data_IF_426816022899
#
_entry.id   IF_426816022899
#
_cell.length_a   1.000
_cell.length_b   1.000
_cell.length_c   1.000
_cell.angle_alpha   90.00
_cell.angle_beta   90.00
_cell.angle_gamma   90.00
#
_symmetry.space_group_name_H-M   'P 1'
#
loop_
_entity.id
_entity.type
_entity.pdbx_description
1 polymer ?
#
# COMPACT_ATOMS: atom_id res chain seq x y z
N UNK A 1 40.86 -37.28 18.26
CA UNK A 1 39.93 -38.40 18.09
C UNK A 1 39.06 -38.25 19.49
N UNK A 2 37.94 -38.95 19.39
CA UNK A 2 36.95 -39.04 19.80
C UNK A 2 36.64 -38.78 21.33
N UNK A 3 35.70 -37.19 21.39
CA UNK A 3 35.46 -37.32 22.86
C UNK A 3 34.12 -38.76 23.61
N UNK A 4 34.78 -39.17 25.05
CA UNK A 4 34.08 -40.05 25.13
C UNK A 4 33.23 -39.53 26.18
N UNK A 5 31.95 -39.56 26.71
CA UNK A 5 31.07 -39.42 27.64
C UNK A 5 30.62 -40.67 27.93
N UNK A 6 31.10 -41.36 29.54
CA UNK A 6 30.29 -42.34 30.26
C UNK A 6 29.15 -42.03 30.48
N UNK A 7 28.40 -43.16 30.84
CA UNK A 7 27.21 -43.66 31.56
C UNK A 7 27.32 -43.79 32.80
N UNK A 8 26.97 -44.09 34.16
CA UNK A 8 25.74 -45.26 34.66
C UNK A 8 24.70 -44.52 35.56
N UNK A 9 23.94 -45.48 36.08
CA UNK A 9 22.62 -46.64 35.55
C UNK A 9 21.59 -46.59 35.95
N UNK A 10 20.68 -47.30 35.09
CA UNK A 10 19.45 -47.81 35.35
C UNK A 10 19.03 -48.17 37.02
N UNK A 11 17.62 -47.70 37.44
CA UNK A 11 16.83 -48.46 38.35
C UNK A 11 15.47 -48.30 37.54
N UNK A 12 14.60 -49.52 38.02
CA UNK A 12 13.54 -50.27 36.96
C UNK A 12 12.28 -49.86 37.81
N UNK A 13 11.17 -49.90 37.21
CA UNK A 13 9.98 -50.45 37.45
C UNK A 13 8.79 -49.22 37.92
N UNK A 14 7.60 -48.83 37.44
CA UNK A 14 6.53 -50.30 36.76
C UNK A 14 5.50 -49.79 36.40
N UNK A 15 5.03 -49.95 35.09
CA UNK A 15 3.90 -49.56 34.21
C UNK A 15 2.71 -50.16 35.07
N UNK A 16 1.31 -49.83 35.01
CA UNK A 16 0.11 -50.18 34.24
C UNK A 16 -0.58 -49.54 32.84
N UNK A 17 -0.58 -50.96 31.90
CA UNK A 17 -2.21 -50.48 31.26
C UNK A 17 -2.67 -49.71 30.14
N UNK A 18 -2.11 -49.99 28.80
CA UNK A 18 -2.92 -49.78 27.96
C UNK A 18 -4.40 -49.60 27.84
N UNK A 19 -4.50 -47.90 26.94
CA UNK A 19 -5.73 -47.37 26.81
C UNK A 19 -6.11 -47.54 25.51
N UNK A 20 -7.08 -48.41 24.84
CA UNK A 20 -7.47 -49.04 23.53
C UNK A 20 -7.62 -48.02 22.46
N UNK A 21 -7.20 -48.02 21.32
CA UNK A 21 -7.44 -47.25 20.32
C UNK A 21 -8.74 -47.96 19.67
N UNK A 22 -10.13 -46.92 19.60
CA UNK A 22 -11.19 -47.41 19.00
C UNK A 22 -11.20 -46.82 17.60
N UNK A 23 -11.77 -48.41 17.23
CA UNK A 23 -12.36 -48.59 15.36
C UNK A 23 -13.44 -48.00 15.33
N UNK A 24 -12.82 -46.91 14.32
CA UNK A 24 -13.91 -46.15 13.50
C UNK A 24 -14.25 -46.86 12.44
N UNK A 25 -15.64 -47.48 11.99
CA UNK A 25 -15.65 -47.94 10.55
C UNK A 25 -15.85 -47.07 9.38
N UNK A 26 -15.56 -47.82 8.52
CA UNK A 26 -15.50 -47.13 7.22
C UNK A 26 -16.87 -47.46 6.67
N UNK A 27 -17.58 -46.29 6.14
CA UNK A 27 -18.43 -46.19 5.40
C UNK A 27 -18.60 -44.83 4.43
N UNK A 28 -19.34 -44.67 3.75
CA UNK A 28 -19.35 -43.85 2.17
C UNK A 28 -18.78 -43.16 2.09
N UNK A 29 -18.15 -43.75 0.58
CA UNK A 29 -16.92 -42.44 -0.45
C UNK A 29 -18.40 -42.30 -0.99
N UNK A 30 -18.37 -40.55 -0.72
CA UNK A 30 -18.94 -39.40 -1.61
C UNK A 30 -18.15 -38.85 -2.88
N UNK A 31 -18.53 -39.77 -3.63
CA UNK A 31 -18.13 -39.47 -5.42
C UNK A 31 -18.09 -37.64 -5.64
N UNK A 32 -16.58 -37.48 -5.23
CA UNK A 32 -16.38 -35.74 -5.99
C UNK A 32 -16.82 -35.54 -7.55
N UNK A 33 -17.03 -35.11 -7.97
CA UNK A 33 -17.63 -34.55 -9.49
C UNK A 33 -16.61 -33.75 -9.79
N UNK A 34 -15.82 -33.09 -11.07
CA UNK A 34 -14.77 -32.26 -10.61
C UNK A 34 -15.90 -31.17 -11.47
N UNK A 35 -16.30 -30.26 -10.63
CA UNK A 35 -16.77 -29.24 -11.37
C UNK A 35 -16.05 -28.24 -12.40
N UNK A 36 -15.75 -28.53 -13.48
CA UNK A 36 -15.36 -27.69 -15.06
C UNK A 36 -15.91 -26.19 -14.96
N UNK A 37 -14.76 -25.43 -14.18
CA UNK A 37 -14.87 -24.18 -14.85
C UNK A 37 -14.19 -23.63 -16.68
N UNK A 38 -15.88 -23.25 -17.09
CA UNK A 38 -15.63 -23.07 -18.66
C UNK A 38 -15.43 -21.38 -18.57
N UNK A 39 -14.40 -20.86 -18.24
CA UNK A 39 -14.16 -19.35 -18.83
C UNK A 39 -14.81 -19.23 -20.38
N UNK A 40 -15.75 -18.80 -20.60
CA UNK A 40 -16.37 -18.57 -22.21
C UNK A 40 -15.84 -16.44 -22.15
N UNK A 41 -14.71 -16.76 -22.51
CA UNK A 41 -14.47 -15.11 -23.37
C UNK A 41 -15.67 -15.03 -24.24
N UNK A 42 -16.13 -13.52 -23.90
CA UNK A 42 -17.36 -12.92 -25.09
C UNK A 42 -16.30 -12.87 -25.94
N UNK A 43 -16.51 -12.72 -27.15
CA UNK A 43 -15.86 -12.63 -28.29
C UNK A 43 -17.50 -11.62 -28.81
N UNK A 44 -16.27 -10.12 -28.58
CA UNK A 44 -17.16 -8.99 -28.74
C UNK A 44 -17.12 -9.31 -30.26
N UNK A 45 -18.33 -9.35 -31.01
CA UNK A 45 -18.46 -9.53 -32.56
C UNK A 45 -18.47 -8.45 -33.07
N UNK A 46 -17.66 -7.49 -33.55
CA UNK A 46 -17.99 -6.35 -34.14
C UNK A 46 -19.06 -6.33 -35.78
N UNK A 47 -20.49 -6.51 -35.82
CA UNK A 47 -21.02 -7.00 -36.82
C UNK A 47 -20.70 -5.65 -37.65
N UNK A 48 -20.35 -5.53 -38.84
CA UNK A 48 -20.01 -4.40 -39.75
C UNK A 48 -20.99 -4.77 -40.50
N UNK A 49 -22.29 -4.33 -40.45
CA UNK A 49 -23.90 -4.06 -41.77
C UNK A 49 -23.10 -3.05 -42.72
N UNK A 50 -22.92 -4.53 -43.54
CA UNK A 50 -22.78 -2.85 -45.00
C UNK A 50 -24.21 -2.89 -45.57
N UNK A 51 -24.48 -1.40 -45.96
CA UNK A 51 -25.50 -1.15 -46.66
C UNK A 51 -26.45 -0.12 -45.70
N UNK A 52 -26.77 1.25 -46.71
CA UNK A 52 -27.60 1.82 -46.50
C UNK A 52 -27.54 3.60 -45.78
N UNK A 53 -27.61 4.47 -46.52
CA UNK A 53 -27.59 5.84 -46.08
C UNK A 53 -28.33 6.22 -44.93
N UNK A 54 -27.53 6.82 -44.15
CA UNK A 54 -28.01 8.13 -43.27
C UNK A 54 -27.45 9.03 -42.43
N UNK A 55 -27.51 10.54 -42.49
CA UNK A 55 -26.67 11.46 -41.97
C UNK A 55 -25.72 11.41 -41.12
N UNK A 56 -24.71 12.89 -41.04
CA UNK A 56 -23.72 13.24 -40.39
C UNK A 56 -23.96 13.37 -39.12
N UNK A 57 -23.50 12.62 -37.87
CA UNK A 57 -22.57 13.21 -36.79
C UNK A 57 -22.60 11.93 -36.23
N UNK A 58 -21.72 11.91 -35.23
CA UNK A 58 -20.28 12.36 -34.52
C UNK A 58 -18.96 12.00 -34.35
N UNK A 59 -17.68 12.31 -34.24
CA UNK A 59 -16.72 11.84 -33.72
C UNK A 59 -17.06 10.29 -32.95
N UNK A 60 -16.52 9.18 -33.70
CA UNK A 60 -16.82 8.10 -32.79
C UNK A 60 -15.45 8.40 -31.79
N UNK A 61 -15.76 9.03 -30.34
CA UNK A 61 -15.30 9.07 -29.49
C UNK A 61 -14.15 7.33 -29.13
N UNK A 62 -12.78 7.58 -29.38
CA UNK A 62 -12.59 6.31 -29.00
C UNK A 62 -12.69 6.03 -27.61
N UNK A 63 -13.43 5.53 -27.30
CA UNK A 63 -13.67 4.76 -25.92
C UNK A 63 -12.50 4.25 -25.46
N UNK A 64 -11.20 4.39 -24.63
CA UNK A 64 -10.31 3.73 -24.08
C UNK A 64 -10.89 2.45 -22.65
N UNK A 65 -10.03 1.41 -22.91
CA UNK A 65 -10.07 0.47 -21.51
C UNK A 65 -9.82 1.45 -20.23
N UNK A 66 -9.37 2.25 -20.17
CA UNK A 66 -9.13 3.33 -19.14
C UNK A 66 -10.37 3.86 -18.45
N UNK A 67 -11.16 4.48 -19.76
CA UNK A 67 -12.50 5.49 -19.76
C UNK A 67 -13.24 4.69 -19.33
N UNK A 68 -13.33 3.16 -20.18
CA UNK A 68 -14.36 1.91 -19.40
C UNK A 68 -14.58 2.05 -17.57
N UNK A 69 -12.90 1.80 -17.15
CA UNK A 69 -12.60 1.33 -16.15
C UNK A 69 -12.81 2.45 -14.98
N UNK A 70 -12.90 3.86 -15.55
CA UNK A 70 -13.34 4.86 -15.08
C UNK A 70 -14.72 5.14 -14.78
N UNK A 71 -15.95 4.49 -15.35
CA UNK A 71 -16.73 4.13 -14.92
C UNK A 71 -17.65 3.63 -13.64
N UNK A 72 -16.93 2.83 -13.41
CA UNK A 72 -16.96 1.98 -12.06
C UNK A 72 -15.86 2.47 -11.14
N UNK A 73 -14.93 2.69 -11.20
CA UNK A 73 -13.90 2.68 -9.81
C UNK A 73 -13.00 3.95 -10.42
N UNK A 74 -12.42 4.95 -9.09
CA UNK A 74 -11.67 5.66 -8.73
C UNK A 74 -10.65 5.47 -9.00
N UNK A 75 -9.98 6.17 -10.23
CA UNK A 75 -8.66 6.27 -11.00
C UNK A 75 -7.72 6.76 -10.26
N UNK A 76 -6.63 6.24 -9.79
CA UNK A 76 -5.71 6.89 -8.87
C UNK A 76 -4.20 6.23 -9.51
N UNK A 77 -3.33 7.59 -9.88
CA UNK A 77 -1.91 7.05 -10.43
C UNK A 77 -1.41 6.43 -9.68
N UNK A 78 -0.13 5.39 -9.53
CA UNK A 78 0.54 5.35 -8.59
C UNK A 78 2.09 4.69 -9.47
N UNK A 79 3.09 6.53 -9.87
CA UNK A 79 3.68 6.15 -11.11
C UNK A 79 5.00 7.39 -10.86
N UNK A 80 6.10 7.57 -11.52
CA UNK A 80 6.91 8.45 -11.29
C UNK A 80 6.99 9.12 -11.99
N UNK A 81 6.43 8.76 -13.88
CA UNK A 81 6.47 9.12 -15.02
C UNK A 81 4.97 10.82 -15.19
N UNK A 82 5.40 11.99 -14.73
CA UNK A 82 4.06 12.49 -14.69
C UNK A 82 4.66 13.45 -16.10
N UNK A 83 4.45 13.38 -16.98
CA UNK A 83 5.04 14.58 -17.88
C UNK A 83 3.36 14.78 -18.89
N UNK A 84 2.49 13.97 -18.29
CA UNK A 84 0.85 13.84 -19.23
C UNK A 84 0.05 13.97 -17.78
N UNK A 85 0.00 15.01 -16.98
CA UNK A 85 -1.32 15.17 -15.82
C UNK A 85 -2.04 15.83 -16.87
N UNK A 86 -2.30 16.77 -17.72
CA UNK A 86 -3.19 17.52 -18.46
C UNK A 86 -4.08 16.40 -19.62
N UNK A 87 -2.70 15.12 -19.61
CA UNK A 87 -3.82 13.75 -20.90
C UNK A 87 -4.64 12.94 -19.54
N UNK A 88 -3.80 12.78 -18.14
CA UNK A 88 -4.62 11.92 -17.25
C UNK A 88 -4.74 12.50 -15.88
N UNK A 89 -6.01 13.50 -15.98
CA UNK A 89 -6.37 14.17 -14.98
C UNK A 89 -6.08 13.43 -13.70
N UNK A 90 -5.40 13.11 -12.36
CA UNK A 90 -5.80 12.35 -11.30
C UNK A 90 -7.00 13.21 -10.66
N UNK A 91 -7.46 11.92 -9.97
CA UNK A 91 -8.41 12.03 -9.10
C UNK A 91 -7.71 12.33 -7.74
N UNK A 92 -6.72 11.72 -7.30
CA UNK A 92 -6.08 11.66 -6.24
C UNK A 92 -4.66 10.54 -6.60
N UNK A 93 -3.82 11.34 -5.36
CA UNK A 93 -1.95 10.84 -5.56
C UNK A 93 -1.41 10.05 -4.48
N UNK A 94 -0.25 9.47 -4.99
CA UNK A 94 0.45 8.12 -3.99
C UNK A 94 1.57 8.96 -3.88
N UNK A 95 2.32 8.97 -2.61
CA UNK A 95 3.73 9.68 -2.39
C UNK A 95 4.06 8.75 -1.50
N UNK A 96 5.22 7.81 -1.91
CA UNK A 96 6.13 6.48 -1.85
C UNK A 96 7.54 7.18 -1.73
N UNK A 97 8.32 6.20 -0.64
CA UNK A 97 10.11 6.80 -1.33
C UNK A 97 10.32 5.95 -2.19
N UNK A 98 9.52 5.19 -2.73
CA UNK A 98 9.86 4.75 -4.41
C UNK A 98 9.83 5.73 -5.13
N UNK A 99 8.62 6.76 -5.27
CA UNK A 99 8.59 7.63 -5.86
C UNK A 99 9.28 8.97 -6.08
N UNK A 100 9.77 8.61 -4.74
CA UNK A 100 11.08 10.03 -4.42
C UNK A 100 12.45 9.35 -5.48
N UNK A 101 12.74 8.02 -4.52
CA UNK A 101 14.21 7.31 -5.40
C UNK A 101 13.83 7.54 -7.43
N UNK A 102 12.14 7.68 -7.83
CA UNK A 102 11.83 7.91 -8.81
C UNK A 102 12.61 9.20 -10.11
N UNK A 103 12.10 9.92 -8.73
CA UNK A 103 12.32 11.89 -9.27
C UNK A 103 13.76 11.77 -9.11
N UNK A 104 14.63 11.22 -8.26
CA UNK A 104 16.17 11.94 -7.70
C UNK A 104 16.54 11.22 -9.19
N UNK A 105 16.11 10.08 -9.42
CA UNK A 105 16.88 9.27 -10.54
C UNK A 105 16.87 10.04 -11.91
N UNK A 106 15.71 11.28 -12.13
CA UNK A 106 15.73 11.47 -13.52
C UNK A 106 16.23 12.76 -13.54
N UNK A 107 16.68 13.70 -14.38
CA UNK A 107 17.31 14.64 -14.74
C UNK A 107 16.90 16.26 -14.07
N UNK A 108 15.48 16.16 -14.86
CA UNK A 108 14.79 17.05 -14.63
C UNK A 108 13.07 16.76 -14.23
N UNK A 109 12.49 17.08 -13.60
CA UNK A 109 11.47 16.70 -13.10
C UNK A 109 10.81 18.18 -12.04
N UNK A 110 9.35 18.01 -12.10
CA UNK A 110 8.23 18.75 -11.74
C UNK A 110 8.61 18.67 -10.12
N UNK A 111 9.13 17.68 -9.59
CA UNK A 111 9.70 17.68 -8.22
C UNK A 111 10.87 17.68 -7.93
N UNK A 112 11.64 17.96 -8.48
CA UNK A 112 13.07 17.93 -8.32
C UNK A 112 13.43 19.05 -6.96
N UNK A 113 13.24 19.78 -7.25
CA UNK A 113 12.80 21.34 -6.42
C UNK A 113 12.65 20.88 -4.90
N UNK A 114 11.04 20.43 -5.01
CA UNK A 114 10.68 20.21 -3.62
C UNK A 114 11.56 18.94 -3.00
N UNK A 115 12.28 17.83 -3.47
CA UNK A 115 13.81 17.46 -2.92
C UNK A 115 14.46 17.56 -2.48
N UNK A 116 15.03 18.83 -3.11
CA UNK A 116 16.51 19.64 -3.22
C UNK A 116 16.26 20.10 -1.82
N UNK A 117 15.01 21.23 -1.36
CA UNK A 117 14.36 21.72 -0.63
C UNK A 117 14.46 20.91 0.96
N UNK A 118 13.97 20.22 0.58
CA UNK A 118 14.04 19.19 1.64
C UNK A 118 15.70 18.70 2.17
N UNK A 119 16.60 18.66 1.36
CA UNK A 119 17.64 18.23 1.38
C UNK A 119 18.43 19.28 2.07
N UNK A 120 18.01 20.72 2.12
CA UNK A 120 18.52 22.00 1.96
C UNK A 120 17.99 22.41 3.53
N UNK A 121 17.56 21.42 4.06
CA UNK A 121 16.83 21.92 5.32
C UNK A 121 18.02 22.02 6.60
N UNK A 122 17.95 23.15 7.43
CA UNK A 122 19.07 23.21 7.97
C UNK A 122 18.43 22.39 9.86
N UNK A 123 17.82 22.30 9.61
CA UNK A 123 17.34 21.85 11.38
C UNK A 123 17.49 20.46 11.11
N UNK A 124 17.34 19.42 10.05
CA UNK A 124 17.41 18.04 9.68
C UNK A 124 19.16 17.47 9.78
N UNK A 125 20.06 19.32 9.26
CA UNK A 125 21.38 19.19 9.32
C UNK A 125 22.49 18.82 10.93
N UNK A 126 20.96 19.81 11.88
CA UNK A 126 22.00 19.66 13.06
C UNK A 126 21.95 18.77 13.58
N UNK A 127 20.95 17.25 13.30
CA UNK A 127 20.66 16.15 13.86
C UNK A 127 22.44 15.27 13.54
N UNK A 128 22.81 14.89 15.16
CA UNK A 128 24.12 14.39 15.03
C UNK A 128 24.04 12.82 15.07
N UNK A 129 23.02 11.87 14.68
CA UNK A 129 23.03 10.99 14.51
C UNK A 129 22.55 10.55 12.83
N UNK A 130 23.51 9.88 11.91
CA UNK A 130 23.01 9.99 10.53
C UNK A 130 21.39 9.43 10.50
N UNK A 131 21.13 8.10 11.13
CA UNK A 131 19.66 7.91 11.02
C UNK A 131 18.44 8.60 11.04
N UNK A 132 18.24 9.41 12.13
CA UNK A 132 17.61 10.37 12.29
C UNK A 132 17.79 11.38 12.08
N UNK A 133 19.11 12.11 11.38
CA UNK A 133 18.88 12.81 10.41
C UNK A 133 18.60 12.83 9.06
N UNK A 134 18.55 11.39 8.36
CA UNK A 134 18.33 10.82 7.25
C UNK A 134 16.75 10.55 6.83
N UNK A 135 15.97 10.10 8.27
CA UNK A 135 14.54 9.82 8.80
C UNK A 135 13.97 11.50 8.47
N UNK A 136 14.61 12.32 9.10
CA UNK A 136 14.28 14.29 8.97
C UNK A 136 14.25 14.42 7.41
N UNK A 137 15.34 14.17 6.75
CA UNK A 137 15.17 14.60 5.26
C UNK A 137 14.28 13.83 4.16
N UNK A 138 13.90 12.46 4.59
CA UNK A 138 12.76 11.59 4.12
C UNK A 138 11.63 12.06 4.45
N UNK A 139 11.32 12.51 5.89
CA UNK A 139 9.95 12.72 6.04
C UNK A 139 9.62 14.22 5.31
N UNK A 140 10.25 15.26 5.25
CA UNK A 140 10.23 16.62 4.42
C UNK A 140 10.59 16.22 3.25
N UNK A 141 11.21 15.41 2.60
CA UNK A 141 10.73 15.35 0.89
C UNK A 141 9.66 14.81 0.69
N UNK A 142 8.96 13.62 1.39
CA UNK A 142 7.97 13.37 1.20
C UNK A 142 6.49 14.05 1.32
N UNK A 143 6.69 14.62 2.61
CA UNK A 143 5.72 15.57 2.62
C UNK A 143 6.01 17.24 1.53
N UNK A 144 6.86 17.99 1.10
CA UNK A 144 7.06 18.97 0.31
C UNK A 144 6.54 18.35 -0.95
N UNK A 145 7.02 17.18 -1.55
CA UNK A 145 6.73 16.31 -2.68
C UNK A 145 4.81 16.02 -2.64
N UNK A 146 4.51 16.04 -1.45
CA UNK A 146 3.03 15.33 -1.45
C UNK A 146 2.08 16.44 -1.00
N UNK A 147 2.63 17.72 -0.73
CA UNK A 147 2.18 19.19 -1.21
C UNK A 147 1.80 19.17 -2.27
N UNK A 148 2.82 19.69 -3.21
CA UNK A 148 2.94 19.97 -4.38
C UNK A 148 1.80 19.23 -5.22
N UNK A 149 2.11 17.85 -4.99
CA UNK A 149 0.60 17.00 -5.73
C UNK A 149 -0.69 17.26 -5.23
N UNK A 150 -0.79 17.40 -4.04
CA UNK A 150 -2.14 18.43 -3.34
C UNK A 150 -2.51 19.43 -3.91
N UNK A 151 -1.63 20.34 -4.37
CA UNK A 151 -2.11 21.58 -5.46
C UNK A 151 -2.74 21.00 -6.82
N UNK A 152 -2.21 20.33 -7.31
CA UNK A 152 -2.07 19.57 -8.56
C UNK A 152 -3.39 18.28 -8.99
N UNK A 153 -4.24 17.79 -7.94
CA UNK A 153 -5.22 16.56 -7.99
C UNK A 153 -6.34 17.12 -7.01
N UNK A 154 -7.62 17.23 -7.37
CA UNK A 154 -8.57 17.81 -7.30
C UNK A 154 -9.19 16.73 -5.86
N UNK A 155 -8.48 15.81 -5.02
CA UNK A 155 -8.94 14.67 -4.65
C UNK A 155 -8.03 14.66 -3.49
N UNK A 156 -7.70 13.75 -2.59
CA UNK A 156 -6.61 13.03 -1.22
C UNK A 156 -5.09 12.35 -2.17
N UNK A 157 -4.31 13.20 -1.10
CA UNK A 157 -3.01 12.43 -1.80
C UNK A 157 -2.67 11.87 -0.21
N UNK A 158 -2.04 10.45 -0.96
CA UNK A 158 -1.79 9.65 0.79
C UNK A 158 -0.27 9.51 0.53
N UNK A 159 0.12 9.84 1.98
CA UNK A 159 1.87 9.95 2.37
C UNK A 159 2.45 8.73 2.61
N UNK A 160 3.16 8.07 2.13
CA UNK A 160 3.89 6.95 2.98
C UNK A 160 4.86 7.38 4.26
N UNK A 161 4.59 6.62 5.40
CA UNK A 161 5.42 6.60 6.47
C UNK A 161 6.34 5.97 6.26
N UNK A 162 7.71 6.49 7.01
CA UNK A 162 8.96 5.85 6.98
C UNK A 162 8.50 4.08 7.40
N UNK A 163 8.90 3.01 6.56
CA UNK A 163 9.05 1.70 6.73
C UNK A 163 9.73 1.06 7.77
N UNK A 164 10.88 2.11 8.81
CA UNK A 164 11.57 1.56 9.53
C UNK A 164 10.37 1.79 10.95
N UNK A 165 9.86 2.38 10.79
CA UNK A 165 8.51 2.74 12.05
C UNK A 165 7.46 1.28 12.23
N UNK A 166 7.28 0.81 10.81
CA UNK A 166 6.22 -0.46 10.93
C UNK A 166 6.24 -1.34 12.04
N UNK A 167 6.88 -1.56 13.15
CA UNK A 167 6.63 -1.90 14.35
C UNK A 167 7.01 -1.43 15.68
N UNK A 168 6.52 0.36 15.38
CA UNK A 168 6.76 1.42 16.39
C UNK A 168 5.82 2.04 16.48
N UNK A 169 4.31 1.30 17.23
CA UNK A 169 3.17 2.31 17.26
C UNK A 169 3.01 3.90 17.49
N UNK A 170 4.09 3.80 18.56
CA UNK A 170 4.57 5.66 19.02
C UNK A 170 5.52 5.96 18.12
N UNK A 171 6.11 5.42 17.22
CA UNK A 171 7.09 6.01 16.04
C UNK A 171 6.24 6.41 14.83
N UNK A 172 4.90 5.24 14.85
CA UNK A 172 4.10 5.64 13.86
C UNK A 172 2.93 6.80 13.73
N UNK A 173 2.57 7.28 15.22
CA UNK A 173 1.92 8.05 15.18
C UNK A 173 2.38 9.72 15.90
N UNK A 174 3.83 9.64 16.13
CA UNK A 174 4.52 10.82 16.29
C UNK A 174 4.97 11.10 14.61
N UNK A 175 5.04 9.78 13.96
CA UNK A 175 5.97 10.75 12.43
C UNK A 175 4.60 11.14 12.01
N UNK A 176 3.18 10.42 12.03
CA UNK A 176 1.70 10.97 11.03
C UNK A 176 1.86 12.96 11.70
N UNK A 177 1.78 12.77 13.04
CA UNK A 177 1.85 14.50 13.84
C UNK A 177 2.74 15.30 12.87
N UNK A 178 4.34 14.18 12.66
CA UNK A 178 4.84 15.32 12.30
C UNK A 178 4.86 15.93 10.54
N UNK A 179 4.14 15.17 9.81
CA UNK A 179 3.78 15.03 8.63
C UNK A 179 2.57 15.95 8.31
N UNK A 180 1.61 16.02 9.60
CA UNK A 180 0.38 17.00 9.58
C UNK A 180 0.48 18.29 9.71
N UNK A 181 2.07 18.61 10.70
CA UNK A 181 2.54 19.59 10.86
C UNK A 181 2.93 20.43 9.12
N UNK A 182 4.03 19.80 9.21
CA UNK A 182 4.54 20.23 7.67
C UNK A 182 3.87 20.21 6.53
N UNK A 183 2.83 19.50 6.01
CA UNK A 183 1.18 19.73 5.39
C UNK A 183 0.83 20.95 5.68
N UNK A 184 0.51 21.13 6.88
CA UNK A 184 -0.32 22.61 7.34
C UNK A 184 0.69 23.59 6.88
N UNK A 185 2.19 23.77 7.00
CA UNK A 185 3.08 24.42 6.94
C UNK A 185 2.85 25.03 5.32
N UNK A 186 2.75 23.60 4.70
CA UNK A 186 2.47 24.49 2.89
C UNK A 186 0.93 24.81 2.69
N UNK A 187 0.03 25.00 3.63
CA UNK A 187 -1.87 25.38 3.17
C UNK A 187 -2.33 23.74 2.88
N UNK A 188 -1.90 22.73 3.03
CA UNK A 188 -2.63 22.02 2.78
C UNK A 188 -3.76 21.07 4.09
N UNK A 189 -4.95 20.81 3.70
CA UNK A 189 -5.89 20.66 4.78
C UNK A 189 -5.47 19.38 5.00
N UNK A 190 -6.24 19.10 5.72
CA UNK A 190 -6.24 17.61 6.45
C UNK A 190 -6.88 16.73 6.57
N UNK A 191 -8.46 16.99 6.02
CA UNK A 191 -9.38 16.44 5.16
C UNK A 191 -8.79 15.46 3.91
N UNK A 192 -7.88 16.36 2.94
CA UNK A 192 -7.18 16.48 1.83
C UNK A 192 -5.66 14.77 1.84
N UNK A 193 -5.84 14.68 2.73
CA UNK A 193 -4.55 13.56 3.57
C UNK A 193 -4.87 12.44 4.00
N UNK A 194 -3.92 11.21 3.27
CA UNK A 194 -4.20 10.00 4.07
C UNK A 194 -2.48 9.41 4.51
N UNK A 195 -2.52 8.91 5.62
CA UNK A 195 -1.27 8.45 5.49
C UNK A 195 -1.36 6.72 5.70
N UNK A 196 0.12 6.46 4.65
CA UNK A 196 0.07 5.34 4.24
C UNK A 196 1.25 4.01 5.40
N UNK A 197 0.59 3.62 6.14
CA UNK A 197 0.38 3.11 7.31
C UNK A 197 0.77 1.29 6.77
N UNK A 198 1.96 0.48 7.09
CA UNK A 198 1.98 -0.84 7.13
C UNK A 198 0.94 -1.49 7.77
N UNK A 199 0.32 -2.21 7.09
CA UNK A 199 -0.82 -3.68 7.91
C UNK A 199 -0.03 -4.57 9.04
N UNK A 200 0.81 -3.94 9.56
CA UNK A 200 1.69 -5.05 11.08
C UNK A 200 0.54 -4.58 12.52
N UNK A 201 0.46 -5.07 13.14
CA UNK A 201 -0.34 -5.26 14.34
C UNK A 201 0.01 -3.70 15.08
N UNK A 202 1.07 -3.28 15.03
CA UNK A 202 2.17 -2.03 15.45
C UNK A 202 0.83 -1.00 14.55
N UNK A 203 0.97 -1.13 13.23
CA UNK A 203 0.72 -0.43 12.12
C UNK A 203 -0.97 -0.37 12.46
N UNK A 204 -2.01 -1.12 12.52
CA UNK A 204 -3.55 -1.16 12.68
C UNK A 204 -3.79 -0.64 14.11
N UNK A 205 -2.95 -0.50 15.38
CA UNK A 205 -3.04 -0.39 16.61
C UNK A 205 -3.14 1.25 16.32
N UNK A 206 -1.63 1.62 15.63
CA UNK A 206 -1.64 3.10 15.61
C UNK A 206 -2.55 3.82 14.66
N UNK A 207 -2.80 3.19 13.52
CA UNK A 207 -4.19 3.69 12.79
C UNK A 207 -5.46 4.02 13.36
N UNK A 208 -5.88 3.03 14.24
CA UNK A 208 -7.32 2.65 14.76
C UNK A 208 -7.33 4.06 15.87
N UNK A 209 -5.81 4.25 16.53
CA UNK A 209 -5.99 5.54 17.75
C UNK A 209 -5.88 7.01 16.33
N UNK A 210 -4.85 7.53 15.60
CA UNK A 210 -4.94 8.17 14.78
C UNK A 210 -6.57 8.29 13.74
N UNK A 211 -7.19 6.86 14.28
CA UNK A 211 -8.76 7.78 13.07
C UNK A 211 -9.51 8.25 14.63
N UNK A 212 -9.31 7.85 15.46
CA UNK A 212 -9.61 8.17 16.71
C UNK A 212 -9.61 9.94 16.86
N UNK A 213 -8.56 10.06 16.31
CA UNK A 213 -8.08 11.56 16.41
C UNK A 213 -8.69 12.34 15.37
N UNK A 214 -9.53 11.75 14.29
CA UNK A 214 -9.73 12.10 13.04
C UNK A 214 -8.79 12.44 12.13
N UNK A 215 -7.98 11.73 12.21
CA UNK A 215 -6.45 11.37 11.17
C UNK A 215 -6.71 10.31 10.18
N UNK A 216 -7.34 10.37 8.97
CA UNK A 216 -7.62 9.80 7.83
C UNK A 216 -6.19 8.48 7.22
N UNK A 217 -6.43 7.28 7.80
CA UNK A 217 -4.91 5.97 7.50
C UNK A 217 -5.49 5.56 6.22
N UNK A 218 -4.46 4.95 5.38
CA UNK A 218 -4.27 3.95 4.45
C UNK A 218 -3.55 3.11 4.39
N UNK A 219 -4.03 1.88 4.99
CA UNK A 219 -3.66 1.07 5.46
C UNK A 219 -3.27 -0.04 3.97
N UNK A 220 -1.63 -0.43 4.50
CA UNK A 220 -0.48 -1.19 3.15
C UNK A 220 -0.30 -2.26 3.30
N UNK A 221 0.40 -2.98 2.40
CA UNK A 221 0.51 -4.59 2.84
C UNK A 221 -0.19 -5.38 3.50
N UNK A 222 -1.43 -5.64 2.97
CA UNK A 222 -2.51 -6.49 3.27
C UNK A 222 -2.62 -7.53 2.32
N UNK A 223 -1.92 -8.55 2.99
CA UNK A 223 -1.43 -9.71 2.30
C UNK A 223 -2.73 -11.12 2.46
N UNK A 224 -2.79 -10.62 4.01
CA UNK A 224 -3.45 -11.76 4.54
C UNK A 224 -4.70 -11.51 5.18
N UNK A 225 -5.67 -12.18 4.80
CA UNK A 225 -7.34 -12.40 5.59
C UNK A 225 -7.08 -11.79 7.12
N UNK A 226 -6.27 -12.36 7.68
CA UNK A 226 -6.31 -11.90 9.18
C UNK A 226 -5.75 -10.37 9.54
N UNK A 227 -5.18 -9.61 8.16
CA UNK A 227 -4.58 -8.66 8.50
C UNK A 227 -6.11 -7.84 8.42
N UNK A 228 -7.16 -8.22 7.41
CA UNK A 228 -8.19 -7.45 6.95
C UNK A 228 -9.19 -7.60 8.05
N UNK A 229 -9.48 -8.82 8.75
CA UNK A 229 -10.25 -8.68 9.56
C UNK A 229 -10.17 -7.60 11.19
N UNK A 230 -8.75 -7.30 11.03
CA UNK A 230 -8.21 -6.18 12.25
C UNK A 230 -8.92 -4.75 11.50
N UNK A 231 -9.55 -4.83 10.45
CA UNK A 231 -9.67 -3.46 9.87
C UNK A 231 -11.02 -3.09 10.18
N UNK A 232 -12.19 -4.18 10.59
CA UNK A 232 -13.33 -4.32 10.74
C UNK A 232 -13.68 -3.76 11.93
#
# INVERSE_FOLDING_TARGET
>A
MALSISTPPTSSSLLPASLQVGRWSSSAAMSARPVAFSLRRPVLAARVAAGGNAPSSSVDEVVTELDAVASFSEIVPDTVVFDDFEKFAPTAATVSSSLLLGIAGLPDTKFKSAIDTALADGECNTMEKPEDRMSCFLTKALANVGAEMAHLVPGRVSTEIDARLAYDTQGIIQRVHELLKLYSDHDVLSERLLFKIPATWQGIEASRLLESEGIQTHLTFVYRYVHMLCLI
#
